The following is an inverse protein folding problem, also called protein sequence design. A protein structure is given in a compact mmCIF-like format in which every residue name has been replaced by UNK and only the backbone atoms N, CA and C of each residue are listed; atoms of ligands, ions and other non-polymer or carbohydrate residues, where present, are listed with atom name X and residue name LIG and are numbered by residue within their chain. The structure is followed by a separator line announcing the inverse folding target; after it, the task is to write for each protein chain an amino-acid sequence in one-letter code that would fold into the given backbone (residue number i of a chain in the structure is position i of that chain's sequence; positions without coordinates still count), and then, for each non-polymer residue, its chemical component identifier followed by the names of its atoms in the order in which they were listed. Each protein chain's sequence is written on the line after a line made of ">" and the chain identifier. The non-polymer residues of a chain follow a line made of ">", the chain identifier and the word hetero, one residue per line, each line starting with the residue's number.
data_IF_185611115353
#
_entry.id   IF_185611115353
#
_cell.length_a   1.000
_cell.length_b   1.000
_cell.length_c   1.000
_cell.angle_alpha   90.00
_cell.angle_beta   90.00
_cell.angle_gamma   90.00
#
_symmetry.space_group_name_H-M   'P 1'
#
loop_
_entity.id
_entity.type
_entity.pdbx_description
1 polymer ?
#
# COMPACT_ATOMS: atom_id res chain seq x y z
N UNK A 1 33.02 6.91 -13.38
CA UNK A 1 31.88 6.88 -14.27
C UNK A 1 30.73 7.56 -13.67
N UNK A 2 30.22 8.71 -14.02
CA UNK A 2 29.54 9.47 -12.89
C UNK A 2 27.83 8.87 -14.12
N UNK A 3 27.47 7.77 -13.80
CA UNK A 3 25.97 7.72 -14.22
C UNK A 3 24.89 8.47 -13.36
N UNK A 4 24.08 9.12 -14.54
CA UNK A 4 23.25 9.96 -14.28
C UNK A 4 22.35 9.25 -14.14
N UNK A 5 21.61 9.72 -12.29
CA UNK A 5 20.60 8.91 -11.96
C UNK A 5 19.10 10.10 -12.28
N UNK A 6 18.32 9.91 -13.78
CA UNK A 6 17.61 10.41 -14.07
C UNK A 6 16.22 10.24 -12.94
N UNK A 7 16.40 11.30 -12.35
CA UNK A 7 14.63 11.06 -11.71
C UNK A 7 13.85 11.76 -12.30
N UNK A 8 12.80 10.88 -12.67
CA UNK A 8 11.92 11.18 -13.45
C UNK A 8 10.56 11.19 -12.73
N UNK A 9 10.35 12.13 -11.88
CA UNK A 9 9.00 13.21 -11.52
C UNK A 9 8.23 13.01 -12.28
N UNK A 10 7.33 12.52 -12.82
CA UNK A 10 6.30 12.96 -13.51
C UNK A 10 4.81 12.92 -12.77
N UNK A 11 4.02 13.12 -12.02
CA UNK A 11 3.09 12.90 -11.46
C UNK A 11 2.42 13.62 -12.82
N UNK A 12 1.05 12.95 -12.79
CA UNK A 12 0.07 14.00 -14.19
C UNK A 12 0.15 13.53 -15.51
N UNK A 13 0.60 12.18 -15.96
CA UNK A 13 0.47 12.56 -17.66
C UNK A 13 -0.49 11.61 -17.94
N UNK A 14 -1.79 11.92 -19.12
CA UNK A 14 -2.44 11.50 -19.36
C UNK A 14 -2.58 10.55 -20.43
N UNK A 15 -0.67 9.90 -20.82
CA UNK A 15 -0.22 9.11 -21.58
C UNK A 15 0.56 8.18 -19.92
N UNK A 16 0.35 6.57 -20.88
CA UNK A 16 1.06 5.52 -19.81
C UNK A 16 2.52 5.74 -19.57
N UNK A 17 2.58 5.26 -18.68
CA UNK A 17 4.40 5.10 -18.60
C UNK A 17 5.18 3.98 -18.10
N UNK A 18 6.21 4.01 -18.95
CA UNK A 18 7.11 2.65 -18.75
C UNK A 18 8.41 2.86 -18.54
N UNK A 19 8.65 1.49 -17.61
CA UNK A 19 9.62 1.45 -17.16
C UNK A 19 10.44 0.33 -17.28
N UNK A 20 11.66 0.29 -17.25
CA UNK A 20 12.30 -0.46 -17.59
C UNK A 20 13.01 -0.91 -16.86
N UNK A 21 13.23 -2.53 -15.77
CA UNK A 21 14.05 -3.27 -14.64
C UNK A 21 14.58 -4.28 -14.75
N UNK A 22 15.47 -4.67 -13.87
CA UNK A 22 16.08 -5.88 -13.82
C UNK A 22 15.47 -6.73 -12.91
N UNK A 23 14.93 -7.97 -13.71
CA UNK A 23 14.10 -8.94 -12.68
C UNK A 23 15.23 -9.30 -11.72
N UNK A 24 14.50 -10.49 -10.76
CA UNK A 24 15.21 -10.85 -9.69
C UNK A 24 16.34 -11.74 -10.41
N UNK A 25 15.86 -12.56 -11.48
CA UNK A 25 16.55 -13.42 -12.13
C UNK A 25 18.09 -12.78 -13.30
N UNK A 26 17.97 -11.48 -13.08
CA UNK A 26 19.02 -10.88 -13.75
C UNK A 26 18.52 -10.34 -15.19
N UNK A 27 17.24 -10.78 -15.70
CA UNK A 27 16.74 -10.68 -17.26
C UNK A 27 16.35 -9.37 -17.32
N UNK A 28 15.90 -8.24 -18.02
CA UNK A 28 15.78 -6.78 -18.41
C UNK A 28 14.17 -6.85 -18.37
N UNK A 29 13.16 -6.67 -18.14
CA UNK A 29 11.71 -6.32 -18.11
C UNK A 29 11.21 -4.78 -18.21
N UNK A 30 9.97 -5.16 -19.00
CA UNK A 30 9.39 -3.57 -19.25
C UNK A 30 8.00 -3.82 -18.53
N UNK A 31 8.03 -2.89 -17.40
CA UNK A 31 6.97 -2.67 -16.68
C UNK A 31 6.03 -1.52 -17.43
N UNK A 32 4.20 -1.84 -17.83
CA UNK A 32 3.52 -0.16 -18.33
C UNK A 32 2.81 0.03 -17.50
N UNK A 33 2.75 1.17 -16.85
CA UNK A 33 2.40 1.99 -15.97
C UNK A 33 1.00 2.31 -16.94
N UNK A 34 -0.62 2.02 -17.27
CA UNK A 34 -1.63 2.04 -18.20
C UNK A 34 -2.11 3.62 -17.59
N UNK A 35 -2.85 4.50 -18.26
CA UNK A 35 -3.26 5.55 -18.09
C UNK A 35 -4.46 5.07 -16.72
N UNK A 36 -4.43 5.41 -16.38
CA UNK A 36 -6.48 5.05 -14.95
C UNK A 36 -7.34 5.33 -16.60
N UNK A 37 -8.21 4.38 -16.54
CA UNK A 37 -9.50 4.12 -17.46
C UNK A 37 -10.75 4.64 -16.81
N UNK A 38 -11.60 4.56 -17.36
CA UNK A 38 -12.90 5.50 -16.92
C UNK A 38 -13.87 4.94 -15.86
N UNK A 39 -13.14 3.91 -15.84
CA UNK A 39 -13.73 3.08 -14.20
C UNK A 39 -12.83 3.17 -12.93
N UNK A 40 -11.77 4.19 -13.35
CA UNK A 40 -11.12 4.71 -11.71
C UNK A 40 -10.18 3.12 -11.25
N UNK A 41 -9.65 2.38 -12.40
CA UNK A 41 -9.17 1.22 -12.72
C UNK A 41 -7.19 0.91 -12.69
N UNK A 42 -6.21 1.71 -12.01
CA UNK A 42 -5.23 1.36 -12.62
C UNK A 42 -4.92 -0.10 -13.11
N UNK A 43 -4.23 0.15 -14.43
CA UNK A 43 -3.43 -1.19 -14.67
C UNK A 43 -1.87 -1.63 -14.72
N UNK A 44 -1.61 -2.20 -14.61
CA UNK A 44 -0.10 -2.37 -14.51
C UNK A 44 0.27 -3.89 -15.44
N UNK A 45 0.85 -3.75 -15.98
CA UNK A 45 1.41 -5.12 -17.28
C UNK A 45 2.52 -5.54 -17.03
N UNK A 46 2.97 -6.45 -17.37
CA UNK A 46 4.57 -6.76 -17.51
C UNK A 46 4.14 -8.04 -18.25
N UNK A 47 4.99 -8.45 -19.33
CA UNK A 47 4.90 -9.47 -20.17
C UNK A 47 3.52 -9.92 -20.88
N UNK A 48 2.95 -10.84 -20.15
CA UNK A 48 2.06 -11.55 -19.92
C UNK A 48 1.03 -11.64 -19.02
N UNK A 49 1.12 -11.00 -17.51
CA UNK A 49 0.96 -10.96 -16.65
C UNK A 49 0.44 -9.05 -16.24
N UNK A 50 -0.51 -9.14 -15.71
CA UNK A 50 -0.76 -7.52 -15.36
C UNK A 50 -1.74 -7.94 -13.97
N UNK A 51 -1.43 -6.52 -13.05
CA UNK A 51 -2.17 -6.12 -11.76
C UNK A 51 -3.25 -5.08 -11.85
N UNK A 52 -4.32 -4.94 -11.55
CA UNK A 52 -5.26 -3.93 -11.39
C UNK A 52 -5.76 -3.58 -9.97
N UNK A 53 -5.89 -2.40 -10.10
CA UNK A 53 -6.59 -1.79 -8.71
C UNK A 53 -7.53 -0.86 -8.90
N UNK A 54 -8.80 -1.52 -8.27
CA UNK A 54 -9.65 -0.28 -8.69
C UNK A 54 -10.04 0.85 -7.35
N UNK A 55 -10.96 1.90 -7.67
CA UNK A 55 -11.04 2.49 -6.91
C UNK A 55 -10.47 3.77 -6.59
N UNK A 56 -8.78 3.91 -7.87
CA UNK A 56 -7.77 4.70 -7.94
C UNK A 56 -8.52 6.25 -8.18
N UNK A 57 -8.22 7.27 -7.33
CA UNK A 57 -8.56 8.55 -7.78
C UNK A 57 -7.90 9.27 -8.51
N UNK A 58 -6.15 9.43 -8.00
CA UNK A 58 -4.72 9.55 -9.29
C UNK A 58 -3.66 8.97 -8.39
N UNK A 59 -2.82 8.76 -9.32
CA UNK A 59 -1.76 8.47 -8.83
C UNK A 59 -0.74 9.93 -8.62
N UNK A 60 -0.01 9.69 -7.48
CA UNK A 60 0.97 10.39 -7.04
C UNK A 60 2.12 10.54 -7.65
N UNK A 61 3.09 9.27 -7.24
CA UNK A 61 4.26 8.69 -7.48
C UNK A 61 4.26 7.35 -8.17
N UNK A 62 5.25 7.55 -9.26
CA UNK A 62 5.83 6.49 -9.75
C UNK A 62 7.44 6.11 -10.22
N UNK A 63 8.33 5.69 -9.05
CA UNK A 63 9.82 5.87 -9.28
C UNK A 63 10.18 4.25 -9.58
N UNK A 64 11.48 4.23 -9.86
CA UNK A 64 12.55 3.00 -9.60
C UNK A 64 12.84 3.46 -8.36
N UNK A 65 12.72 2.32 -7.31
CA UNK A 65 13.34 2.67 -5.88
C UNK A 65 14.95 2.02 -6.13
N UNK A 66 15.41 0.96 -6.80
CA UNK A 66 16.60 0.90 -7.70
C UNK A 66 16.22 0.16 -9.09
N UNK A 67 17.17 -0.64 -9.50
CA UNK A 67 16.85 -1.59 -10.79
C UNK A 67 16.03 -2.32 -10.81
N UNK A 68 15.79 -3.03 -9.11
CA UNK A 68 14.73 -4.21 -9.43
C UNK A 68 13.27 -3.64 -8.69
N UNK A 69 13.36 -2.66 -8.44
CA UNK A 69 11.94 -2.52 -7.48
C UNK A 69 11.16 -0.89 -8.35
N UNK A 70 9.97 -1.15 -8.39
CA UNK A 70 9.01 0.32 -8.92
C UNK A 70 8.59 0.30 -7.55
N UNK A 71 8.11 1.66 -7.38
CA UNK A 71 7.19 2.05 -6.47
C UNK A 71 6.00 2.73 -6.84
N UNK A 72 5.14 2.33 -6.12
CA UNK A 72 3.55 3.06 -7.28
C UNK A 72 3.16 3.66 -5.70
N UNK A 73 2.70 5.18 -5.84
CA UNK A 73 1.84 5.49 -4.57
C UNK A 73 0.65 6.30 -5.27
N UNK A 74 -0.26 5.72 -4.76
CA UNK A 74 -1.90 6.40 -5.29
C UNK A 74 -2.78 6.98 -4.42
N UNK A 75 -3.75 7.68 -4.47
CA UNK A 75 -4.90 7.88 -3.80
C UNK A 75 -5.86 6.68 -3.99
N UNK A 76 -6.77 7.21 -2.88
CA UNK A 76 -8.20 6.22 -2.94
C UNK A 76 -9.50 7.22 -2.62
N UNK A 77 -10.47 7.32 -3.03
CA UNK A 77 -11.51 8.14 -2.44
C UNK A 77 -12.08 7.47 -1.23
N UNK A 78 -11.70 8.02 0.08
CA UNK A 78 -12.12 7.46 1.45
C UNK A 78 -13.34 8.27 2.14
N UNK A 79 -13.96 9.55 1.29
CA UNK A 79 -14.88 10.28 1.95
C UNK A 79 -14.52 11.75 1.57
N UNK A 80 -15.17 12.34 1.37
CA UNK A 80 -15.28 14.31 1.93
C UNK A 80 -14.64 14.51 2.78
N UNK A 81 -13.25 15.36 2.34
CA UNK A 81 -12.04 15.30 3.84
C UNK A 81 -11.36 14.96 3.83
N UNK A 82 -11.25 13.81 3.65
CA UNK A 82 -10.52 12.53 3.70
C UNK A 82 -9.15 12.48 3.06
N UNK A 83 -8.08 12.49 3.35
CA UNK A 83 -7.03 11.88 2.02
C UNK A 83 -6.07 10.80 2.28
N UNK A 84 -5.83 9.60 1.56
CA UNK A 84 -5.89 8.35 1.83
C UNK A 84 -5.15 7.86 0.79
N UNK A 85 -4.02 7.29 0.75
CA UNK A 85 -3.33 6.55 -0.12
C UNK A 85 -2.48 5.50 0.16
N UNK A 86 -2.20 4.85 -0.60
CA UNK A 86 -1.73 3.35 -0.52
C UNK A 86 -0.15 3.47 -1.25
N UNK A 87 0.61 2.67 -0.54
CA UNK A 87 2.10 2.31 -1.53
C UNK A 87 2.46 1.10 -1.90
N UNK A 88 2.51 0.51 -3.11
CA UNK A 88 2.41 -0.64 -3.83
C UNK A 88 4.13 -0.99 -4.11
N UNK A 89 4.93 -1.45 -3.54
CA UNK A 89 6.17 -1.94 -4.52
C UNK A 89 5.89 -3.07 -5.51
N UNK A 90 6.48 -3.27 -6.66
CA UNK A 90 6.76 -4.12 -7.73
C UNK A 90 8.39 -4.72 -7.75
N UNK A 91 8.19 -6.26 -7.89
CA UNK A 91 9.17 -6.88 -8.84
C UNK A 91 8.77 -7.70 -9.84
N UNK A 92 9.52 -8.31 -10.42
CA UNK A 92 9.37 -9.28 -11.70
C UNK A 92 10.44 -10.58 -11.12
N UNK A 93 10.22 -11.21 -11.38
CA UNK A 93 11.12 -12.28 -11.48
C UNK A 93 10.68 -13.81 -12.34
N UNK A 94 11.54 -14.32 -13.23
CA UNK A 94 10.48 -15.23 -14.37
C UNK A 94 9.42 -14.77 -15.22
N UNK A 95 9.40 -13.25 -15.61
CA UNK A 95 8.48 -12.85 -16.51
C UNK A 95 7.24 -12.37 -15.87
N UNK A 96 7.35 -12.87 -13.98
CA UNK A 96 5.90 -12.58 -13.77
C UNK A 96 6.38 -11.07 -12.41
N UNK A 97 5.36 -10.94 -12.42
CA UNK A 97 5.09 -9.63 -11.50
C UNK A 97 4.53 -9.97 -10.46
N UNK A 98 4.94 -9.80 -9.05
CA UNK A 98 5.03 -9.98 -7.85
C UNK A 98 4.33 -8.49 -7.04
N UNK A 99 3.66 -8.37 -6.25
CA UNK A 99 3.60 -7.21 -5.29
C UNK A 99 4.08 -7.60 -4.43
N UNK A 100 5.53 -7.01 -4.31
CA UNK A 100 6.23 -7.19 -2.99
C UNK A 100 5.98 -6.67 -1.74
N UNK A 101 5.03 -5.29 -1.76
CA UNK A 101 4.59 -4.65 -0.51
C UNK A 101 3.30 -3.96 -1.56
N UNK A 102 2.30 -4.13 -0.41
CA UNK A 102 1.07 -3.40 -0.23
C UNK A 102 0.27 -3.39 0.58
N UNK A 103 0.38 -1.74 0.72
CA UNK A 103 -0.18 -1.18 2.43
C UNK A 103 -0.41 0.21 1.94
N UNK A 104 -1.38 0.48 2.90
CA UNK A 104 -1.45 2.23 2.97
C UNK A 104 -0.96 2.73 4.07
N UNK A 105 -0.18 4.00 3.01
CA UNK A 105 0.73 4.44 3.21
C UNK A 105 0.19 6.28 3.84
N UNK A 106 -0.89 6.55 3.55
CA UNK A 106 -0.99 7.71 4.27
C UNK A 106 -2.30 7.36 4.10
N UNK A 107 -3.07 8.18 5.54
CA UNK A 107 -4.60 8.35 5.98
C UNK A 107 -4.44 9.86 6.90
N UNK A 108 -5.27 10.78 6.39
CA UNK A 108 -5.31 12.23 7.24
C UNK A 108 -6.80 12.59 6.89
N UNK A 109 -7.31 12.80 8.09
CA UNK A 109 -8.54 13.47 8.33
C UNK A 109 -8.42 14.82 9.37
N UNK A 110 -9.20 15.69 8.06
CA UNK A 110 -9.68 16.34 9.28
C UNK A 110 -10.95 17.49 8.89
N UNK A 111 -11.27 16.53 10.28
CA UNK A 111 -12.79 17.28 10.25
C UNK A 111 -13.07 18.33 11.72
N UNK A 112 -14.52 19.42 11.21
CA UNK A 112 -15.15 19.89 12.13
C UNK A 112 -16.33 18.97 12.57
N UNK A 113 -16.48 18.55 14.02
CA UNK A 113 -17.12 17.71 15.13
C UNK A 113 -17.98 18.47 15.11
N UNK A 114 -19.30 17.93 14.43
CA UNK A 114 -20.64 18.76 14.56
C UNK A 114 -21.80 18.07 15.27
N UNK A 115 -21.08 17.08 16.18
CA UNK A 115 -21.85 15.65 16.85
C UNK A 115 -23.21 16.66 18.01
N UNK A 116 -22.32 17.82 18.65
CA UNK A 116 -22.44 18.43 19.55
C UNK A 116 -23.26 20.22 19.27
N UNK A 117 -24.32 20.36 19.54
CA UNK A 117 -24.56 22.10 18.84
C UNK A 117 -23.91 22.66 19.85
N UNK A 118 -23.08 24.08 18.69
CA UNK A 118 -22.45 24.77 19.21
C UNK A 118 -22.90 26.20 19.03
N UNK A 119 -22.64 26.73 20.49
CA UNK A 119 -23.30 28.14 20.27
C UNK A 119 -22.33 28.86 19.01
N UNK A 120 -23.33 29.44 18.16
CA UNK A 120 -22.44 30.00 16.87
C UNK A 120 -21.38 30.83 17.12
N UNK A 121 -20.39 31.25 18.19
CA UNK A 121 -19.14 31.37 18.66
C UNK A 121 -18.15 30.54 19.14
N UNK A 122 -18.06 29.54 18.67
CA UNK A 122 -17.17 28.81 19.81
C UNK A 122 -17.14 27.79 18.13
N UNK A 123 -15.46 27.71 17.59
CA UNK A 123 -15.09 26.94 16.23
C UNK A 123 -15.70 25.65 16.29
N UNK A 124 -16.02 25.23 15.76
CA UNK A 124 -16.80 22.94 16.01
C UNK A 124 -14.90 22.58 16.07
N UNK A 125 -14.69 21.83 16.78
CA UNK A 125 -13.90 20.67 17.16
C UNK A 125 -13.55 20.73 16.38
N UNK A 126 -12.08 20.66 15.83
CA UNK A 126 -11.31 19.81 15.22
C UNK A 126 -10.74 18.09 15.73
N UNK A 127 -11.51 17.40 14.57
CA UNK A 127 -10.45 16.43 14.69
C UNK A 127 -9.18 16.35 13.83
N UNK A 128 -8.62 15.67 14.19
CA UNK A 128 -7.15 15.63 13.64
C UNK A 128 -6.60 13.85 13.50
N UNK A 129 -6.81 13.28 12.10
CA UNK A 129 -6.04 11.97 12.65
C UNK A 129 -5.13 11.32 11.02
N UNK A 130 -4.22 10.98 12.01
CA UNK A 130 -2.86 11.16 10.86
C UNK A 130 -2.20 9.75 11.01
N UNK A 131 -2.21 8.87 9.61
CA UNK A 131 -1.11 7.92 9.57
C UNK A 131 -0.21 8.00 8.28
N UNK A 132 0.90 7.87 8.60
CA UNK A 132 2.53 8.44 7.45
C UNK A 132 2.92 7.23 7.85
N UNK A 133 3.49 6.19 6.32
CA UNK A 133 4.02 5.35 6.49
C UNK A 133 5.29 5.74 5.63
N UNK A 134 6.76 6.24 6.01
CA UNK A 134 7.64 6.40 5.10
C UNK A 134 8.61 5.09 4.76
N UNK A 135 9.03 4.97 3.49
CA UNK A 135 9.41 3.60 3.09
C UNK A 135 11.43 3.97 2.53
N UNK A 136 12.25 3.27 3.03
CA UNK A 136 13.72 3.25 2.87
C UNK A 136 13.97 2.18 2.44
N UNK A 137 14.50 1.51 1.18
CA UNK A 137 15.36 0.09 0.79
C UNK A 137 16.80 0.36 1.06
N UNK A 138 16.97 -0.88 1.70
CA UNK A 138 17.96 -1.23 2.17
C UNK A 138 18.99 -2.84 1.75
N UNK A 139 19.75 -3.08 1.36
CA UNK A 139 21.10 -3.95 0.99
C UNK A 139 20.65 -3.38 -0.51
N UNK A 140 21.76 -4.78 -1.24
CA UNK A 140 21.93 -4.12 -2.74
C UNK A 140 21.55 -5.78 -3.31
N UNK A 141 21.55 -6.65 -2.94
CA UNK A 141 21.05 -8.16 -3.17
C UNK A 141 19.63 -8.83 -2.91
N UNK A 142 19.18 -9.71 -3.95
CA UNK A 142 18.02 -10.13 -3.61
C UNK A 142 18.19 -10.86 -1.95
N UNK A 143 19.60 -11.45 -1.27
CA UNK A 143 19.97 -12.02 -0.13
C UNK A 143 19.80 -10.93 1.57
N UNK A 144 20.28 -9.88 1.12
CA UNK A 144 20.23 -8.58 1.74
C UNK A 144 19.20 -7.55 1.95
N UNK A 145 18.12 -7.51 0.97
CA UNK A 145 17.01 -6.39 0.49
C UNK A 145 16.19 -6.34 2.29
N UNK A 146 15.83 -5.14 2.14
CA UNK A 146 15.29 -5.04 3.76
C UNK A 146 14.62 -3.58 3.42
N UNK A 147 13.39 -3.46 4.15
CA UNK A 147 12.57 -2.14 3.80
C UNK A 147 12.65 -1.46 4.89
N UNK A 148 12.77 -0.38 5.62
CA UNK A 148 12.68 0.29 6.63
C UNK A 148 11.80 1.00 6.74
N UNK A 149 11.02 1.12 7.73
CA UNK A 149 9.45 2.01 7.61
C UNK A 149 9.82 2.61 8.73
N UNK A 150 9.03 4.11 8.56
CA UNK A 150 8.98 4.68 9.88
C UNK A 150 7.33 4.71 9.57
N UNK A 151 6.94 4.96 10.49
CA UNK A 151 4.95 4.86 10.55
C UNK A 151 5.03 5.85 11.84
N UNK A 152 4.00 6.67 11.61
CA UNK A 152 3.92 8.08 11.97
C UNK A 152 1.93 7.55 12.53
N UNK A 153 1.51 7.72 13.57
CA UNK A 153 -0.27 7.57 13.93
C UNK A 153 -0.44 8.27 14.89
N UNK A 154 -1.23 9.40 14.69
CA UNK A 154 -1.80 10.14 15.71
C UNK A 154 -3.18 10.85 15.39
N UNK A 155 -3.95 10.86 16.76
CA UNK A 155 -5.21 10.78 16.76
C UNK A 155 -5.42 12.69 18.24
N UNK A 156 -5.64 13.63 17.48
CA UNK A 156 -5.97 14.72 18.24
C UNK A 156 -7.82 14.99 17.88
N UNK A 157 -8.32 15.02 19.29
CA UNK A 157 -9.73 15.45 19.15
C UNK A 157 -10.06 16.49 20.35
N UNK A 158 -10.47 17.53 20.49
CA UNK A 158 -10.75 18.66 21.40
C UNK A 158 -11.75 18.73 22.38
N UNK A 159 -12.98 17.43 21.61
CA UNK A 159 -14.07 17.07 22.93
C UNK A 159 -14.09 15.36 22.87
N UNK A 160 -14.04 14.82 23.93
CA UNK A 160 -13.76 13.62 24.19
C UNK A 160 -15.43 12.46 23.83
N UNK A 161 -14.55 11.43 22.81
CA UNK A 161 -15.68 10.20 23.30
C UNK A 161 -13.94 9.52 23.54
N UNK A 162 -12.93 9.44 22.60
CA UNK A 162 -11.87 8.77 22.57
C UNK A 162 -10.28 9.28 23.16
N UNK A 163 -9.87 8.78 23.82
CA UNK A 163 -8.46 9.27 23.86
C UNK A 163 -7.43 10.01 22.75
N UNK A 164 -6.61 11.24 22.83
CA UNK A 164 -5.71 11.48 21.86
C UNK A 164 -4.53 10.38 22.20
N UNK A 165 -3.83 10.14 21.35
CA UNK A 165 -2.84 9.00 21.20
C UNK A 165 -1.70 9.68 19.95
N UNK A 166 -0.50 9.28 20.28
CA UNK A 166 0.61 9.67 19.03
C UNK A 166 1.42 8.20 19.29
N UNK A 167 1.91 7.55 18.19
CA UNK A 167 2.35 6.52 18.06
C UNK A 167 3.43 6.32 17.03
N UNK A 168 4.61 6.77 17.15
CA UNK A 168 5.68 6.66 16.42
C UNK A 168 6.31 5.45 16.57
N UNK A 169 6.66 4.41 14.97
CA UNK A 169 7.61 3.12 15.17
C UNK A 169 8.00 2.77 14.32
N UNK A 170 9.28 2.40 14.01
CA UNK A 170 10.50 2.11 13.05
C UNK A 170 10.13 0.65 13.48
N UNK A 171 9.98 0.56 11.70
CA UNK A 171 9.99 -1.35 11.63
C UNK A 171 11.50 -1.60 10.63
N UNK A 172 11.41 -2.82 10.48
CA UNK A 172 12.51 -3.51 9.37
C UNK A 172 11.92 -4.76 9.15
N UNK A 173 11.12 -4.59 7.26
CA UNK A 173 10.72 -5.81 6.84
C UNK A 173 11.74 -6.60 6.21
N UNK A 174 11.81 -7.80 6.32
CA UNK A 174 12.86 -8.54 5.52
C UNK A 174 12.33 -9.38 4.14
N UNK A 175 12.94 -8.95 2.91
CA UNK A 175 12.65 -9.61 1.76
C UNK A 175 12.69 -11.25 1.83
N UNK A 176 11.37 -12.00 1.52
CA UNK A 176 11.37 -13.37 1.50
C UNK A 176 11.72 -13.29 -0.13
N UNK A 177 12.73 -14.50 -0.77
CA UNK A 177 13.32 -14.39 -1.78
C UNK A 177 12.25 -16.05 -2.96
N UNK A 178 11.67 -16.39 -1.87
CA UNK A 178 11.04 -17.30 -2.26
C UNK A 178 9.01 -16.86 -2.62
N UNK A 179 8.85 -16.07 -1.81
CA UNK A 179 7.62 -15.58 -2.08
C UNK A 179 7.67 -14.16 -2.88
N UNK A 180 8.70 -13.29 -2.86
CA UNK A 180 9.26 -11.95 -3.83
C UNK A 180 8.37 -11.05 -2.76
N UNK A 181 8.13 -11.28 -1.39
CA UNK A 181 7.62 -10.13 -0.88
C UNK A 181 8.70 -9.64 0.35
N UNK A 182 8.06 -8.84 1.00
CA UNK A 182 8.35 -8.02 1.78
C UNK A 182 7.74 -8.22 3.39
N UNK A 183 8.13 -8.66 4.50
CA UNK A 183 7.15 -8.78 5.74
C UNK A 183 7.78 -9.10 6.80
N UNK A 184 7.41 -8.16 7.90
CA UNK A 184 7.79 -8.61 9.19
C UNK A 184 7.83 -9.70 10.08
N UNK A 185 7.08 -10.32 10.18
CA UNK A 185 6.54 -11.94 10.77
C UNK A 185 6.02 -12.97 10.06
N UNK A 186 5.87 -14.32 10.72
CA UNK A 186 4.60 -14.92 10.02
C UNK A 186 3.94 -14.96 11.64
N UNK A 187 2.46 -15.28 10.75
CA UNK A 187 1.17 -16.21 11.80
C UNK A 187 0.91 -17.08 11.52
N UNK A 188 0.31 -17.43 12.73
CA UNK A 188 -0.49 -19.02 12.30
C UNK A 188 -1.62 -18.17 12.58
N UNK A 189 -2.70 -18.46 11.05
CA UNK A 189 -3.80 -18.22 11.43
C UNK A 189 -4.89 -19.91 11.21
N UNK A 190 -5.83 -19.65 12.13
CA UNK A 190 -6.67 -21.00 11.60
C UNK A 190 -8.25 -20.54 12.04
N UNK A 191 -8.84 -19.99 11.67
CA UNK A 191 -10.13 -18.87 11.62
C UNK A 191 -10.69 -18.95 10.51
N UNK A 192 -12.04 -18.65 10.22
CA UNK A 192 -13.17 -18.05 9.45
C UNK A 192 -13.23 -16.99 9.15
N UNK A 193 -12.94 -16.33 8.25
CA UNK A 193 -12.73 -14.70 7.88
C UNK A 193 -13.56 -14.50 6.66
N UNK A 194 -14.15 -13.00 6.31
CA UNK A 194 -14.35 -12.58 5.87
C UNK A 194 -13.87 -12.18 4.47
N UNK A 195 -13.99 -12.34 3.32
CA UNK A 195 -12.80 -12.00 2.07
C UNK A 195 -13.90 -10.96 1.48
N UNK A 196 -12.99 -9.63 1.21
CA UNK A 196 -13.60 -8.73 -0.14
C UNK A 196 -12.43 -8.85 -1.08
N UNK A 197 -13.61 -9.09 -2.09
CA UNK A 197 -12.72 -9.44 -3.13
C UNK A 197 -12.48 -7.81 -4.02
N UNK A 198 -11.29 -7.28 -4.26
CA UNK A 198 -10.78 -6.43 -5.19
C UNK A 198 -11.63 -5.84 -6.11
N UNK A 199 -12.12 -6.89 -7.55
CA UNK A 199 -12.55 -6.46 -8.60
C UNK A 199 -13.96 -6.53 -8.39
N UNK A 200 -14.90 -7.01 -7.68
CA UNK A 200 -16.23 -7.41 -7.47
C UNK A 200 -16.92 -7.00 -6.32
N UNK A 201 -16.16 -6.41 -5.43
CA UNK A 201 -16.44 -5.70 -4.05
C UNK A 201 -17.24 -7.16 -3.35
N UNK A 202 -17.61 -8.36 -3.79
CA UNK A 202 -18.16 -9.25 -2.86
C UNK A 202 -17.77 -9.61 -1.64
N UNK A 203 -18.52 -10.26 -1.24
CA UNK A 203 -17.88 -10.44 -0.02
C UNK A 203 -18.23 -12.39 0.09
N UNK A 204 -16.94 -13.33 0.61
CA UNK A 204 -16.88 -14.66 0.49
C UNK A 204 -16.81 -14.77 2.16
N UNK A 205 -17.63 -15.76 2.94
CA UNK A 205 -16.85 -16.85 4.03
C UNK A 205 -15.89 -17.58 3.70
N UNK A 206 -14.01 -17.40 3.99
CA UNK A 206 -13.75 -18.53 4.15
C UNK A 206 -12.70 -18.98 5.31
N UNK A 207 -12.55 -19.86 4.97
CA UNK A 207 -11.57 -20.72 6.21
C UNK A 207 -10.10 -20.58 5.81
N UNK A 208 -9.50 -19.48 6.91
CA UNK A 208 -8.17 -19.70 6.62
C UNK A 208 -7.58 -20.26 7.64
N UNK A 209 -6.54 -21.45 7.31
CA UNK A 209 -5.73 -21.93 7.44
C UNK A 209 -4.55 -22.44 7.36
N UNK A 210 -2.76 -21.71 8.01
CA UNK A 210 -1.68 -21.67 7.48
C UNK A 210 -0.86 -20.93 8.40
N UNK A 211 0.37 -20.88 8.28
CA UNK A 211 1.44 -19.79 8.31
C UNK A 211 1.36 -18.97 7.50
N UNK A 212 0.98 -17.78 7.62
CA UNK A 212 1.43 -16.75 6.69
C UNK A 212 1.95 -15.32 7.03
N UNK A 213 2.92 -14.95 5.98
CA UNK A 213 3.84 -13.69 5.75
C UNK A 213 2.44 -12.36 6.41
N UNK A 214 3.08 -11.96 6.94
CA UNK A 214 2.29 -10.56 8.21
C UNK A 214 3.40 -9.16 8.01
N UNK A 215 3.29 -8.01 8.07
CA UNK A 215 3.32 -6.40 8.12
C UNK A 215 2.09 -6.17 9.11
N UNK A 216 2.94 -5.82 10.23
CA UNK A 216 1.99 -4.83 11.24
C UNK A 216 2.88 -3.10 11.42
N UNK A 217 1.62 -2.47 11.18
CA UNK A 217 2.67 -0.76 10.88
C UNK A 217 1.02 -0.15 12.16
N UNK A 218 1.65 -0.15 13.46
CA UNK A 218 0.49 0.40 14.58
C UNK A 218 -0.92 -0.52 14.53
N UNK A 219 -1.89 0.04 14.57
CA UNK A 219 -2.64 -0.51 14.24
C UNK A 219 -3.41 -1.53 12.90
N UNK A 220 -2.32 -1.07 12.07
CA UNK A 220 -2.81 -1.57 10.54
C UNK A 220 -2.10 -3.18 10.59
N UNK A 221 -2.68 -4.15 9.77
CA UNK A 221 -2.21 -5.18 9.53
C UNK A 221 -2.23 -5.59 8.35
N UNK A 222 -1.39 -6.28 7.57
CA UNK A 222 -1.47 -6.71 6.29
C UNK A 222 -1.02 -8.44 6.34
N UNK A 223 -1.74 -8.94 5.69
CA UNK A 223 -1.69 -10.08 5.14
C UNK A 223 -1.42 -11.04 3.86
N UNK A 224 -0.12 -11.77 3.68
CA UNK A 224 0.07 -12.34 2.05
C UNK A 224 -0.46 -13.67 2.36
N UNK A 225 -1.85 -13.88 1.66
CA UNK A 225 -2.32 -15.06 1.17
C UNK A 225 -2.51 -15.28 -0.10
N UNK A 226 -2.14 -16.53 -0.32
CA UNK A 226 -2.25 -17.40 -2.39
C UNK A 226 -2.00 -16.13 -3.18
N UNK A 227 -0.67 -15.60 -2.51
CA UNK A 227 -0.42 -14.54 -3.70
C UNK A 227 -0.45 -13.50 -3.91
N UNK A 228 -1.18 -12.77 -2.62
CA UNK A 228 -2.02 -11.94 -3.00
C UNK A 228 -1.72 -10.56 -1.59
N UNK A 229 -1.56 -9.50 -1.80
CA UNK A 229 -1.98 -8.64 -0.25
C UNK A 229 -3.48 -8.41 0.33
N UNK A 230 -3.29 -8.49 1.46
CA UNK A 230 -4.95 -8.24 1.92
C UNK A 230 -4.51 -7.33 3.32
N UNK A 231 -5.28 -6.46 3.56
CA UNK A 231 -5.60 -5.91 4.73
C UNK A 231 -6.41 -6.44 5.63
N UNK A 232 -6.07 -6.64 6.65
CA UNK A 232 -6.21 -7.36 7.96
C UNK A 232 -7.04 -6.50 9.05
N UNK A 233 -8.38 -6.61 8.71
CA UNK A 233 -9.28 -6.37 9.97
C UNK A 233 -10.07 -7.47 11.04
N UNK A 234 -9.93 -7.41 12.52
CA UNK A 234 -10.68 -8.33 13.06
C UNK A 234 -10.87 -9.93 12.31
N UNK A 235 -12.15 -9.22 11.41
CA UNK A 235 -12.90 -9.97 10.60
C UNK A 235 -13.13 -10.73 9.47
N UNK A 236 -12.18 -9.47 8.63
CA UNK A 236 -12.22 -8.96 7.24
C UNK A 236 -10.84 -8.80 6.70
N UNK A 237 -10.72 -10.07 5.62
CA UNK A 237 -9.28 -9.59 4.66
C UNK A 237 -9.53 -8.81 3.43
N UNK A 238 -9.26 -7.64 3.50
CA UNK A 238 -9.38 -6.92 2.10
C UNK A 238 -8.03 -6.81 1.01
N UNK A 239 -8.88 -7.68 0.22
CA UNK A 239 -8.16 -8.13 -1.14
C UNK A 239 -7.27 -6.08 -1.68
N UNK A 240 -6.26 -5.90 -2.29
CA UNK A 240 -5.95 -4.79 -2.62
C UNK A 240 -5.53 -4.73 -3.90
N UNK A 241 -5.97 -5.79 -4.79
CA UNK A 241 -5.25 -5.67 -5.99
C UNK A 241 -6.03 -7.31 -6.57
N UNK A 242 -6.25 -7.46 -8.11
CA UNK A 242 -6.31 -8.45 -8.95
C UNK A 242 -6.09 -8.75 -9.66
N UNK A 243 -5.66 -10.23 -10.47
CA UNK A 243 -5.16 -10.57 -12.16
C UNK A 243 -5.90 -10.83 -12.66
#
# INVERSE_FOLDING_TARGET
>A
MLSALIIGLFAGSSHGQAFTIESLDGSKQLIEVMPLNYGATLTIKCANNAIHIGNINHLDTVYLINKNFLLITYSFRAGVGLHAAKTLILSVRHRNMYESLHISSLFDTEFMDYSKPTPALIKASAKTTIHEATLSLMGNSIATYKLAIKFHDERKSVNKPKPNYQHDLDTVLTFDQNGNIFYSSEKTISQTLMIVDAKTKNEAKQKIKGVFPIINLGLDKYCYVGGEWYEWNSKYLIQQSYK
#
